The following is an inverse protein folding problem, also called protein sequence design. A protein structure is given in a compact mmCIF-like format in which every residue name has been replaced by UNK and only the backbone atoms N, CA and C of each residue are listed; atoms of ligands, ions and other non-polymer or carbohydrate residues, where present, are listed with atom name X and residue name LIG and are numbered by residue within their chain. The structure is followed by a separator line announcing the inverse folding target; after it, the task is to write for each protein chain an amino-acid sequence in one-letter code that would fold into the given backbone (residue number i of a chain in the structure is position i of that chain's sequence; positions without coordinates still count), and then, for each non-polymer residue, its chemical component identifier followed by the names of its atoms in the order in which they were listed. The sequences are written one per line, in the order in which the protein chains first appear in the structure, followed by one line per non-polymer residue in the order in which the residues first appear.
data_IF_156587260225
#
_entry.id   IF_156587260225
#
_cell.length_a   1.000
_cell.length_b   1.000
_cell.length_c   1.000
_cell.angle_alpha   90.00
_cell.angle_beta   90.00
_cell.angle_gamma   90.00
#
_symmetry.space_group_name_H-M   'P 1'
#
loop_
_entity.id
_entity.type
_entity.pdbx_description
1 polymer ?
#
# COMPACT_ATOMS: atom_id res chain seq x y z
N UNK A 1 -44.42 -2.79 73.70
CA UNK A 1 -43.83 -3.99 74.84
C UNK A 1 -42.67 -4.03 74.67
N UNK A 2 -41.50 -4.39 75.29
CA UNK A 2 -40.41 -4.79 75.39
C UNK A 2 -39.69 -4.86 74.35
N UNK A 3 -38.26 -3.90 73.73
CA UNK A 3 -37.21 -4.12 73.93
C UNK A 3 -36.71 -5.99 73.65
N UNK A 4 -35.87 -5.82 73.06
CA UNK A 4 -34.61 -5.03 72.53
C UNK A 4 -34.31 -5.95 71.08
N UNK A 5 -32.72 -6.10 70.53
CA UNK A 5 -31.44 -5.97 71.12
C UNK A 5 -30.05 -5.95 69.99
N UNK A 6 -28.95 -5.41 69.83
CA UNK A 6 -28.18 -5.47 69.21
C UNK A 6 -27.60 -5.41 67.83
N UNK A 7 -26.79 -4.39 67.37
CA UNK A 7 -25.92 -4.20 66.55
C UNK A 7 -24.92 -5.41 66.31
N UNK A 8 -24.07 -5.17 64.93
CA UNK A 8 -22.95 -5.63 64.72
C UNK A 8 -22.65 -4.52 63.30
N UNK A 9 -21.03 -4.93 63.67
CA UNK A 9 -20.31 -3.99 62.27
C UNK A 9 -19.42 -4.50 61.04
N UNK A 10 -19.68 -3.82 60.14
CA UNK A 10 -18.38 -4.24 59.00
C UNK A 10 -18.28 -3.07 58.17
N UNK A 11 -17.32 -2.66 58.40
CA UNK A 11 -16.72 -1.48 57.14
C UNK A 11 -15.28 -2.28 56.60
N UNK A 12 -15.46 -2.14 55.53
CA UNK A 12 -14.85 -2.47 53.99
C UNK A 12 -15.47 -1.47 53.05
N UNK A 13 -14.35 -0.82 52.97
CA UNK A 13 -12.95 -0.39 52.12
C UNK A 13 -13.12 -0.16 50.68
N UNK A 14 -12.38 1.13 50.07
CA UNK A 14 -12.42 1.32 49.04
C UNK A 14 -11.80 0.84 47.83
N UNK A 15 -12.66 0.86 46.27
CA UNK A 15 -11.62 0.54 45.34
C UNK A 15 -12.50 1.30 44.41
N UNK A 16 -11.98 2.78 44.39
CA UNK A 16 -12.75 3.57 42.90
C UNK A 16 -11.73 3.70 42.00
N UNK A 17 -12.03 2.71 41.14
CA UNK A 17 -10.68 2.29 40.34
C UNK A 17 -10.52 3.90 39.20
N UNK A 18 -9.31 4.50 39.57
CA UNK A 18 -8.30 5.17 39.11
C UNK A 18 -8.32 4.58 37.29
N UNK A 19 -8.89 5.18 36.63
CA UNK A 19 -8.68 4.65 34.96
C UNK A 19 -7.77 5.45 34.85
N UNK A 20 -6.56 4.37 34.11
CA UNK A 20 -5.42 5.25 33.96
C UNK A 20 -5.70 5.66 32.62
N UNK A 21 -4.75 6.56 31.97
CA UNK A 21 -5.15 7.00 30.43
C UNK A 21 -4.71 6.01 29.81
N UNK A 22 -4.77 4.82 28.90
CA UNK A 22 -4.71 3.77 28.30
C UNK A 22 -4.15 4.65 26.88
N UNK A 23 -2.83 4.79 26.74
CA UNK A 23 -2.04 5.33 25.21
C UNK A 23 -2.56 4.70 24.31
N UNK A 24 -3.33 5.43 23.30
CA UNK A 24 -4.04 4.69 22.41
C UNK A 24 -2.81 4.97 21.07
N UNK A 25 -2.10 4.19 21.17
CA UNK A 25 -1.47 3.63 20.05
C UNK A 25 -2.07 3.03 19.30
N UNK A 26 -2.26 3.95 18.07
CA UNK A 26 -3.25 3.11 16.94
C UNK A 26 -2.19 2.24 16.34
N UNK A 27 -2.62 0.73 16.38
CA UNK A 27 -1.45 0.21 15.71
C UNK A 27 -2.32 0.11 14.37
N UNK A 28 -1.08 0.38 13.36
CA UNK A 28 -1.75 -0.14 11.97
C UNK A 28 -2.51 -1.46 11.33
N UNK A 29 -3.30 -1.27 10.65
CA UNK A 29 -4.01 -2.60 10.00
C UNK A 29 -3.08 -3.21 8.74
N UNK A 30 -2.71 -4.76 9.07
CA UNK A 30 -1.95 -5.39 8.36
C UNK A 30 -1.96 -4.71 6.50
N UNK A 31 -3.02 -4.26 6.33
CA UNK A 31 -3.63 -3.91 4.96
C UNK A 31 -2.83 -2.56 4.97
N UNK A 32 -2.94 -1.69 5.85
CA UNK A 32 -1.72 -0.13 5.80
C UNK A 32 -0.48 -0.79 6.02
N UNK A 33 0.01 -1.62 6.47
CA UNK A 33 1.34 -2.56 6.45
C UNK A 33 1.48 -2.32 5.08
N UNK A 34 0.89 -3.79 3.88
CA UNK A 34 1.17 -4.00 2.46
C UNK A 34 1.31 -2.99 2.31
N UNK A 35 0.10 -1.99 1.98
CA UNK A 35 -0.07 -0.58 1.10
C UNK A 35 1.23 0.11 1.47
N UNK A 36 1.99 -0.15 2.24
CA UNK A 36 3.35 0.70 2.54
C UNK A 36 4.03 0.08 1.83
N UNK A 37 4.67 -0.94 2.08
CA UNK A 37 5.35 -2.10 1.17
C UNK A 37 5.16 -2.03 -0.22
N UNK A 38 3.82 -2.34 -0.43
CA UNK A 38 3.95 -2.13 -2.22
C UNK A 38 4.17 -0.67 -2.54
N UNK A 39 4.00 0.18 -1.67
CA UNK A 39 4.73 1.60 -2.49
C UNK A 39 5.72 1.64 -2.44
N UNK A 40 7.00 1.60 -1.35
CA UNK A 40 7.99 1.09 -1.26
C UNK A 40 8.88 0.54 -2.06
N UNK A 41 8.31 -0.40 -2.65
CA UNK A 41 8.58 -1.51 -3.31
C UNK A 41 8.74 -1.29 -4.98
N UNK A 42 7.62 -0.37 -5.31
CA UNK A 42 7.41 -0.08 -6.42
C UNK A 42 8.27 1.41 -6.45
N UNK A 43 8.04 2.66 -5.74
CA UNK A 43 8.89 3.29 -5.81
C UNK A 43 10.27 3.34 -5.97
N UNK A 44 10.78 2.62 -5.46
CA UNK A 44 12.44 2.17 -5.11
C UNK A 44 12.28 0.96 -6.59
N UNK A 45 11.95 0.46 -6.50
CA UNK A 45 12.22 -0.66 -8.06
C UNK A 45 12.39 -0.36 -9.44
N UNK A 46 10.53 0.29 -9.23
CA UNK A 46 9.92 -0.34 -10.65
C UNK A 46 8.86 1.21 -11.06
N UNK A 47 8.97 2.12 -10.43
CA UNK A 47 8.41 3.84 -11.01
C UNK A 47 9.06 4.58 -11.90
N UNK A 48 10.39 4.27 -11.98
CA UNK A 48 11.15 4.98 -12.93
C UNK A 48 10.93 4.45 -14.30
N UNK A 49 10.66 3.04 -14.47
CA UNK A 49 10.74 2.69 -15.74
C UNK A 49 8.83 2.25 -16.43
N UNK A 50 8.31 2.54 -15.55
CA UNK A 50 6.56 2.70 -14.99
C UNK A 50 6.42 3.75 -16.18
N UNK A 51 6.94 4.74 -15.20
CA UNK A 51 7.11 6.49 -15.93
C UNK A 51 7.71 6.43 -17.29
N UNK A 52 8.87 5.86 -17.68
CA UNK A 52 9.29 6.10 -18.95
C UNK A 52 8.31 5.22 -20.32
N UNK A 53 7.61 4.25 -19.67
CA UNK A 53 7.01 3.71 -20.47
C UNK A 53 5.74 4.47 -20.51
N UNK A 54 4.95 5.07 -19.60
CA UNK A 54 3.75 6.16 -19.79
C UNK A 54 4.39 7.25 -20.49
N UNK A 55 5.50 8.06 -20.33
CA UNK A 55 5.90 9.25 -21.30
C UNK A 55 6.54 8.90 -22.03
N UNK A 56 6.89 7.37 -22.71
CA UNK A 56 7.13 7.22 -24.00
C UNK A 56 5.52 7.03 -25.08
N UNK A 57 5.10 6.37 -24.15
CA UNK A 57 3.63 5.87 -25.26
C UNK A 57 2.22 7.32 -25.22
N UNK A 58 2.99 8.45 -24.07
CA UNK A 58 2.28 9.88 -24.54
C UNK A 58 3.25 10.43 -25.92
N UNK A 59 3.81 10.59 -25.55
CA UNK A 59 5.23 11.36 -26.80
C UNK A 59 5.06 10.65 -28.69
N UNK A 60 4.55 9.32 -28.56
CA UNK A 60 4.13 8.13 -29.45
C UNK A 60 2.80 8.69 -29.98
N UNK A 61 2.10 8.69 -29.12
CA UNK A 61 0.57 9.12 -29.99
C UNK A 61 -0.03 10.43 -29.46
N UNK A 62 1.08 11.54 -29.11
CA UNK A 62 0.55 13.26 -29.21
C UNK A 62 -0.16 13.11 -28.18
N UNK A 63 -0.88 12.34 -26.88
CA UNK A 63 -1.22 12.66 -26.42
C UNK A 63 -1.12 13.59 -25.04
N UNK A 64 -2.03 14.57 -24.22
CA UNK A 64 -1.79 15.20 -23.48
C UNK A 64 -2.07 14.40 -22.34
N UNK A 65 -1.82 15.38 -21.06
CA UNK A 65 -2.37 14.63 -19.43
C UNK A 65 -3.77 15.25 -19.69
N UNK A 66 -4.26 16.14 -20.27
CA UNK A 66 -5.91 16.14 -19.42
C UNK A 66 -6.38 15.26 -20.96
N UNK A 67 -5.86 14.06 -21.80
CA UNK A 67 -6.97 13.64 -22.87
C UNK A 67 -6.85 12.05 -21.82
N UNK A 68 -5.85 11.96 -20.64
CA UNK A 68 -6.29 10.47 -19.93
C UNK A 68 -7.70 10.31 -19.43
N UNK A 69 -7.73 8.85 -19.87
CA UNK A 69 -9.52 8.40 -18.81
C UNK A 69 -8.49 7.68 -17.94
N UNK A 70 -9.46 7.21 -17.21
CA UNK A 70 -9.65 5.98 -16.51
C UNK A 70 -10.04 4.66 -17.26
N UNK A 71 -8.99 3.86 -16.81
CA UNK A 71 -9.06 2.49 -17.96
C UNK A 71 -8.02 2.70 -18.71
N UNK A 72 -7.10 3.69 -18.87
CA UNK A 72 -6.30 3.81 -20.09
C UNK A 72 -4.79 3.22 -19.40
N UNK A 73 -4.60 1.81 -20.10
CA UNK A 73 -3.69 0.56 -19.65
C UNK A 73 -2.41 0.69 -19.93
N UNK A 74 -1.10 1.29 -19.91
CA UNK A 74 -0.15 1.05 -20.22
C UNK A 74 1.11 0.03 -19.45
N UNK A 75 1.66 -0.91 -20.88
CA UNK A 75 2.28 -2.02 -20.36
C UNK A 75 3.83 -1.86 -19.95
N UNK A 76 4.10 -1.97 -18.95
CA UNK A 76 5.81 -1.80 -19.13
C UNK A 76 6.86 -2.83 -18.78
N UNK A 77 7.79 -3.09 -18.70
CA UNK A 77 9.10 -4.01 -18.46
C UNK A 77 9.99 -2.80 -17.97
N UNK A 78 10.43 -3.51 -16.88
CA UNK A 78 11.55 -3.14 -15.92
C UNK A 78 12.80 -3.26 -17.15
N UNK A 79 13.43 -2.16 -17.33
CA UNK A 79 14.65 -1.64 -17.81
C UNK A 79 16.17 -2.54 -17.33
N UNK A 80 16.29 -3.05 -16.44
CA UNK A 80 17.38 -4.20 -15.76
C UNK A 80 16.58 -5.05 -15.75
N UNK A 81 16.97 -6.03 -15.63
CA UNK A 81 17.06 -7.21 -14.95
C UNK A 81 17.47 -6.89 -13.36
N UNK A 82 17.05 -6.87 -12.69
CA UNK A 82 17.44 -6.63 -11.23
C UNK A 82 17.69 -8.03 -11.08
N UNK A 83 18.57 -8.26 -10.56
CA UNK A 83 18.76 -9.54 -10.26
C UNK A 83 18.72 -9.90 -7.95
N UNK A 84 16.98 -9.64 -8.17
CA UNK A 84 16.55 -9.76 -6.82
C UNK A 84 16.55 -11.43 -6.69
N UNK A 85 17.51 -11.77 -5.75
CA UNK A 85 17.68 -13.14 -5.20
C UNK A 85 16.44 -12.96 -3.55
N UNK A 86 15.36 -13.04 -4.05
CA UNK A 86 14.05 -13.47 -3.36
C UNK A 86 14.26 -15.08 -2.83
N UNK A 87 14.54 -15.77 -1.23
CA UNK A 87 14.85 -16.62 -0.51
C UNK A 87 15.76 -17.94 -1.61
N UNK A 88 16.83 -16.94 -2.20
CA UNK A 88 17.66 -18.41 -2.94
C UNK A 88 17.15 -18.38 -4.25
N UNK A 89 16.33 -17.61 -4.89
CA UNK A 89 15.69 -17.75 -6.22
C UNK A 89 15.57 -16.99 -7.29
N UNK A 90 16.01 -16.79 -8.36
CA UNK A 90 16.68 -15.99 -9.24
C UNK A 90 15.34 -15.66 -9.95
N UNK A 91 14.90 -14.78 -9.90
CA UNK A 91 13.92 -13.62 -10.67
C UNK A 91 13.95 -13.00 -12.39
N UNK A 92 13.62 -14.21 -13.23
CA UNK A 92 13.61 -12.86 -14.25
C UNK A 92 12.89 -12.24 -14.74
N UNK A 93 13.01 -10.86 -15.21
CA UNK A 93 11.94 -9.78 -16.19
C UNK A 93 10.94 -9.43 -15.26
N UNK A 94 10.92 -8.37 -14.22
CA UNK A 94 9.70 -7.83 -13.43
C UNK A 94 9.42 -7.25 -14.81
N UNK A 95 7.77 -6.89 -14.96
CA UNK A 95 7.16 -6.31 -15.75
C UNK A 95 5.50 -6.17 -15.05
N UNK A 96 4.90 -5.42 -16.08
CA UNK A 96 3.47 -4.85 -15.61
C UNK A 96 2.82 -3.68 -16.54
N UNK A 97 1.95 -3.24 -15.63
CA UNK A 97 0.57 -2.10 -16.18
C UNK A 97 0.87 -0.97 -15.33
N UNK A 98 0.61 -0.01 -15.88
CA UNK A 98 -0.16 1.64 -15.56
C UNK A 98 -1.49 2.00 -15.55
N UNK A 99 -2.23 1.59 -14.66
CA UNK A 99 -3.47 2.02 -15.06
C UNK A 99 -3.95 3.01 -14.50
N UNK A 100 -5.00 3.91 -15.35
CA UNK A 100 -5.23 5.39 -15.15
C UNK A 100 -6.00 5.17 -14.24
N UNK A 101 -6.27 5.97 -13.33
CA UNK A 101 -7.77 6.18 -12.23
C UNK A 101 -8.33 7.56 -12.70
N UNK A 102 -9.72 7.72 -12.42
CA UNK A 102 -10.19 8.94 -11.85
C UNK A 102 -9.56 9.69 -11.50
N UNK A 103 -8.49 9.78 -11.15
CA UNK A 103 -7.75 11.18 -9.85
C UNK A 103 -6.39 11.63 -10.29
N UNK A 104 -6.68 12.86 -9.91
CA UNK A 104 -5.27 13.88 -10.22
C UNK A 104 -4.44 13.99 -8.73
N UNK A 105 -3.08 13.92 -9.01
CA UNK A 105 -2.04 14.25 -7.62
C UNK A 105 -2.60 15.60 -7.67
N UNK A 106 -2.18 16.02 -5.90
CA UNK A 106 -1.15 17.52 -5.79
C UNK A 106 -0.81 18.44 -7.06
N UNK A 107 -0.04 17.70 -7.55
CA UNK A 107 0.52 18.63 -8.72
C UNK A 107 0.45 18.60 -10.07
N UNK A 108 -1.07 18.26 -9.93
CA UNK A 108 -2.13 18.60 -11.14
C UNK A 108 -1.37 17.22 -12.49
N UNK A 109 -0.75 16.04 -12.08
CA UNK A 109 -1.02 15.08 -12.68
C UNK A 109 -1.71 14.12 -12.68
N UNK A 110 -2.43 13.33 -13.97
CA UNK A 110 -2.97 12.24 -13.54
C UNK A 110 -2.25 10.85 -12.48
N UNK A 111 -3.34 9.97 -12.16
CA UNK A 111 -2.96 9.41 -10.85
C UNK A 111 -2.75 7.71 -12.01
N UNK A 112 -1.96 7.14 -12.00
CA UNK A 112 -1.84 5.69 -12.50
C UNK A 112 -1.39 4.61 -11.19
N UNK A 113 -2.60 3.56 -11.46
CA UNK A 113 -2.26 2.48 -10.61
C UNK A 113 -0.85 2.15 -11.06
N UNK A 114 -0.16 1.82 -10.49
CA UNK A 114 1.16 1.34 -11.17
C UNK A 114 1.35 -0.63 -10.58
N UNK A 115 0.76 -1.42 -10.99
CA UNK A 115 0.40 -2.44 -10.69
C UNK A 115 1.92 -3.66 -11.39
N UNK A 116 2.95 -4.16 -10.38
CA UNK A 116 3.77 -4.76 -10.70
C UNK A 116 4.16 -6.30 -10.63
N UNK A 117 4.35 -6.96 -11.48
CA UNK A 117 4.03 -8.72 -11.15
C UNK A 117 6.10 -9.14 -11.55
N UNK A 118 5.97 -10.04 -10.32
CA UNK A 118 7.55 -10.57 -10.28
C UNK A 118 7.03 -12.47 -10.58
N UNK A 119 7.54 -12.81 -11.31
CA UNK A 119 7.74 -13.94 -11.67
C UNK A 119 8.93 -14.66 -10.99
N UNK A 120 9.07 -15.54 -9.87
CA UNK A 120 10.10 -16.50 -10.09
C UNK A 120 9.78 -18.00 -10.74
N UNK A 121 11.09 -18.60 -10.53
CA UNK A 121 11.68 -19.61 -11.86
C UNK A 121 10.99 -20.89 -11.66
N UNK A 122 9.66 -20.53 -10.75
CA UNK A 122 8.90 -22.31 -10.23
C UNK A 122 7.21 -21.78 -11.12
N UNK A 123 7.57 -22.75 -11.85
CA UNK A 123 6.13 -22.97 -12.96
C UNK A 123 5.75 -22.28 -13.46
N UNK A 124 5.69 -20.70 -13.94
CA UNK A 124 5.40 -20.21 -14.51
C UNK A 124 3.82 -19.44 -13.46
N UNK A 125 4.07 -19.30 -12.40
CA UNK A 125 3.16 -18.60 -11.66
C UNK A 125 4.22 -17.32 -10.91
N UNK A 126 3.22 -16.07 -10.89
CA UNK A 126 4.13 -14.51 -10.42
C UNK A 126 3.78 -15.11 -8.91
N UNK A 127 4.93 -14.94 -8.44
CA UNK A 127 5.74 -15.40 -6.99
C UNK A 127 5.04 -13.86 -6.41
N UNK A 128 5.00 -12.43 -6.58
CA UNK A 128 4.42 -11.64 -5.82
C UNK A 128 3.89 -10.40 -7.15
N UNK A 129 3.27 -9.63 -6.30
CA UNK A 129 1.78 -8.72 -6.82
C UNK A 129 2.70 -7.51 -6.24
N UNK A 130 2.66 -6.55 -6.45
CA UNK A 130 2.66 -5.33 -6.09
C UNK A 130 1.76 -4.43 -6.94
N UNK A 131 1.15 -3.31 -5.76
CA UNK A 131 0.19 -2.18 -6.48
C UNK A 131 0.36 -0.85 -5.96
N UNK A 132 0.34 0.07 -6.12
CA UNK A 132 0.61 1.47 -5.68
C UNK A 132 0.01 2.40 -6.74
N UNK A 133 -0.39 3.72 -6.05
CA UNK A 133 -1.06 5.16 -7.01
C UNK A 133 0.17 5.84 -6.63
N UNK A 134 0.00 6.69 -8.27
CA UNK A 134 1.61 7.40 -8.37
C UNK A 134 1.05 8.46 -9.32
N UNK A 135 1.34 10.28 -9.09
CA UNK A 135 0.29 11.06 -10.00
C UNK A 135 2.10 11.19 -10.94
N UNK A 136 1.72 10.78 -11.64
CA UNK A 136 2.73 10.73 -13.16
C UNK A 136 2.54 11.64 -14.18
N UNK A 137 3.23 12.88 -14.33
CA UNK A 137 2.99 14.00 -15.56
C UNK A 137 3.98 13.32 -16.73
N UNK A 138 3.45 12.43 -17.82
CA UNK A 138 4.12 12.37 -19.35
C UNK A 138 4.91 13.18 -19.86
#
# INVERSE_FOLDING_TARGET
MKNTLRSLLALTLSAACLASPAQAQAQASPESDQRLRDQEVIQTNYLKDAHKAISGYFNTLGLKREQVKEGLTIPWVATTMRHTWINGDFMPVTHGFALATDKTASNGCPVFKIIAFDSGFSGGKYTSRYEANFGICP
#
